data_IF_514779878287
#
_entry.id   IF_514779878287
#
_cell.length_a   1.000
_cell.length_b   1.000
_cell.length_c   1.000
_cell.angle_alpha   90.00
_cell.angle_beta   90.00
_cell.angle_gamma   90.00
#
_symmetry.space_group_name_H-M   'P 1'
#
loop_
_entity.id
_entity.type
_entity.pdbx_description
1 polymer ?
#
# COMPACT_ATOMS: atom_id res chain seq x y z
N UNK A 1 16.01 1.25 -17.13
CA UNK A 1 15.27 -0.11 -16.58
C UNK A 1 14.11 0.02 -16.63
N UNK A 2 13.17 -0.75 -16.55
CA UNK A 2 11.85 -1.49 -16.91
C UNK A 2 10.90 -1.01 -15.53
N UNK A 3 9.95 -0.33 -15.54
CA UNK A 3 8.88 0.40 -14.68
C UNK A 3 8.40 -0.80 -13.77
N UNK A 4 8.53 -0.16 -12.51
CA UNK A 4 7.79 -1.10 -11.19
C UNK A 4 6.18 -1.36 -11.68
N UNK A 5 5.60 -1.83 -11.89
CA UNK A 5 4.04 -2.16 -12.61
C UNK A 5 3.40 -2.78 -11.05
N UNK A 6 3.85 -3.61 -10.67
CA UNK A 6 3.10 -4.26 -9.39
C UNK A 6 3.62 -4.83 -7.81
N UNK A 7 3.57 -4.05 -6.91
CA UNK A 7 4.42 -4.93 -6.00
C UNK A 7 4.06 -6.87 -5.47
N UNK A 8 4.70 -7.61 -6.09
CA UNK A 8 3.48 -9.06 -5.90
C UNK A 8 3.30 -9.46 -4.87
N UNK A 9 2.57 -10.43 -4.44
CA UNK A 9 2.32 -11.47 -3.28
C UNK A 9 3.48 -11.99 -2.48
N UNK A 10 3.12 -11.15 -1.24
CA UNK A 10 4.10 -11.23 0.00
C UNK A 10 5.29 -10.71 0.02
N UNK A 11 5.50 -9.57 -1.13
CA UNK A 11 7.08 -8.68 -1.22
C UNK A 11 7.19 -8.75 -0.14
N UNK A 12 7.00 -7.98 0.65
CA UNK A 12 6.91 -7.51 1.71
C UNK A 12 6.51 -7.73 3.36
N UNK A 13 6.09 -9.56 3.18
CA UNK A 13 5.05 -10.04 4.25
C UNK A 13 6.01 -10.37 5.45
N UNK A 14 5.61 -10.09 6.52
CA UNK A 14 6.42 -10.46 7.70
C UNK A 14 7.54 -9.27 8.26
N UNK A 15 7.48 -8.52 7.53
CA UNK A 15 8.35 -7.24 7.45
C UNK A 15 8.28 -6.05 8.82
N UNK A 16 8.79 -6.67 10.18
CA UNK A 16 8.15 -5.81 11.00
C UNK A 16 9.21 -4.73 11.47
N UNK A 17 10.43 -4.26 10.31
CA UNK A 17 11.18 -3.09 10.57
C UNK A 17 10.18 -1.61 9.96
N UNK A 18 10.01 -2.02 8.38
CA UNK A 18 9.27 -1.39 7.56
C UNK A 18 7.97 -0.26 8.52
N UNK A 19 8.65 1.05 8.44
CA UNK A 19 7.76 2.17 9.21
C UNK A 19 6.94 3.07 8.07
N UNK A 20 7.72 3.45 6.86
CA UNK A 20 6.97 3.82 5.65
C UNK A 20 7.53 3.40 4.14
N UNK A 21 6.59 3.32 3.52
CA UNK A 21 6.67 2.95 2.10
C UNK A 21 6.14 4.08 1.02
N UNK A 22 7.49 4.60 0.23
CA UNK A 22 7.15 5.49 -0.99
C UNK A 22 6.58 4.51 -2.34
N UNK A 23 5.58 4.56 -2.82
CA UNK A 23 5.37 3.81 -3.91
C UNK A 23 5.80 4.63 -5.20
N UNK A 24 6.74 4.33 -6.43
CA UNK A 24 6.49 5.22 -7.52
C UNK A 24 5.36 4.98 -8.65
N UNK A 25 5.07 6.13 -8.91
CA UNK A 25 3.88 6.34 -10.11
C UNK A 25 3.96 5.02 -11.00
N UNK A 26 4.90 4.37 -11.42
CA UNK A 26 4.26 3.33 -12.22
C UNK A 26 3.82 2.08 -11.09
N UNK A 27 3.81 2.14 -10.16
CA UNK A 27 3.50 1.07 -9.22
C UNK A 27 1.23 0.79 -9.36
N UNK A 28 1.19 0.34 -10.62
CA UNK A 28 -0.75 0.17 -10.32
C UNK A 28 -1.39 -1.03 -9.76
N UNK A 29 -0.42 -2.18 -9.07
CA UNK A 29 -1.13 -3.21 -8.24
C UNK A 29 -0.30 -3.65 -7.29
N UNK A 30 -0.62 -3.45 -6.46
CA UNK A 30 -0.63 -4.39 -4.83
C UNK A 30 -1.10 -5.52 -4.50
N UNK A 31 -0.37 -6.91 -4.66
CA UNK A 31 -0.75 -8.08 -4.82
C UNK A 31 -1.27 -8.52 -3.19
N UNK A 32 -1.84 -9.93 -3.09
CA UNK A 32 -2.03 -10.11 -2.01
C UNK A 32 -0.95 -10.33 -0.82
N UNK A 33 -1.13 -10.29 0.39
CA UNK A 33 -0.29 -10.37 1.74
C UNK A 33 0.63 -9.21 1.18
N UNK A 34 1.18 -8.37 0.24
CA UNK A 34 2.23 -7.73 -0.29
C UNK A 34 2.82 -7.09 0.85
N UNK A 35 2.34 -6.32 2.11
CA UNK A 35 2.77 -6.14 3.27
C UNK A 35 2.01 -7.08 4.42
N UNK A 36 1.48 -7.55 4.35
CA UNK A 36 1.33 -8.89 5.67
C UNK A 36 1.74 -9.05 6.62
N UNK A 37 1.48 -8.37 7.97
CA UNK A 37 2.20 -8.79 9.35
C UNK A 37 3.55 -7.79 9.49
N UNK A 38 3.52 -6.66 8.46
CA UNK A 38 3.82 -5.34 8.66
C UNK A 38 3.70 -4.53 10.19
N UNK A 39 3.41 -5.43 11.02
CA UNK A 39 3.39 -4.55 12.28
C UNK A 39 3.70 -3.15 12.60
N UNK A 40 5.00 -2.42 11.68
CA UNK A 40 5.60 -1.43 12.01
C UNK A 40 5.30 -0.27 10.78
N UNK A 41 4.34 -0.54 9.88
CA UNK A 41 4.00 -0.23 8.63
C UNK A 41 2.93 1.21 9.45
N UNK A 42 3.53 2.27 8.97
CA UNK A 42 2.14 3.34 9.54
C UNK A 42 1.75 4.27 8.64
N UNK A 43 2.70 4.33 7.40
CA UNK A 43 2.43 5.54 6.47
C UNK A 43 3.22 4.95 5.01
N UNK A 44 1.65 4.35 4.22
CA UNK A 44 1.83 4.09 2.43
C UNK A 44 2.03 5.39 1.80
N UNK A 45 2.93 6.11 1.14
CA UNK A 45 2.20 7.01 -0.25
C UNK A 45 2.38 6.22 -1.29
N UNK A 46 1.43 6.66 -2.31
CA UNK A 46 1.49 5.95 -3.46
C UNK A 46 2.02 7.01 -4.30
N UNK A 47 2.99 6.75 -5.50
CA UNK A 47 3.79 7.82 -6.50
C UNK A 47 2.74 7.93 -7.49
N UNK A 48 1.13 7.24 -8.05
CA UNK A 48 0.92 7.70 -8.95
C UNK A 48 -0.91 8.20 -8.30
N UNK A 49 -1.45 9.12 -9.14
CA UNK A 49 -2.34 9.79 -8.85
C UNK A 49 -3.56 9.27 -9.48
N UNK A 50 -3.31 8.14 -9.89
CA UNK A 50 -4.35 7.66 -10.42
C UNK A 50 -4.81 6.03 -9.39
N UNK A 51 -5.79 5.17 -9.59
CA UNK A 51 -6.54 4.51 -9.26
C UNK A 51 -5.66 3.18 -8.49
N UNK A 52 -5.16 2.65 -7.44
CA UNK A 52 -3.84 1.24 -7.43
C UNK A 52 -5.02 0.58 -6.90
N UNK A 53 -5.00 -0.61 -7.88
CA UNK A 53 -5.17 -1.65 -7.32
C UNK A 53 -4.68 -2.55 -6.14
N UNK A 54 -5.43 -2.82 -5.07
CA UNK A 54 -4.84 -3.09 -3.81
C UNK A 54 -5.52 -4.64 -3.41
N UNK A 55 -4.92 -5.45 -3.09
CA UNK A 55 -5.54 -7.00 -2.82
C UNK A 55 -6.35 -6.96 -1.53
N UNK A 56 -7.38 -7.35 -0.95
CA UNK A 56 -7.96 -6.94 0.38
C UNK A 56 -7.18 -7.58 1.44
N UNK A 57 -6.23 -8.69 1.50
CA UNK A 57 -5.50 -8.99 1.87
C UNK A 57 -3.92 -8.67 2.67
N UNK A 58 -4.03 -7.18 1.44
CA UNK A 58 -2.39 -6.91 1.50
C UNK A 58 -1.59 -5.71 2.55
N UNK A 59 -2.95 -5.68 3.10
CA UNK A 59 -2.59 -5.16 4.93
C UNK A 59 -2.54 -5.84 6.01
N UNK A 60 -2.77 -7.22 5.74
CA UNK A 60 -3.40 -7.64 7.02
C UNK A 60 -1.92 -7.82 7.65
N UNK A 61 -2.30 -7.41 9.29
CA UNK A 61 -1.71 -7.33 10.36
C UNK A 61 -1.00 -6.38 10.10
N UNK A 62 -0.98 -5.65 9.47
CA UNK A 62 -0.08 -4.28 9.81
C UNK A 62 -1.28 -3.29 10.61
N UNK A 63 -0.93 -3.66 11.99
CA UNK A 63 -1.81 -2.93 13.14
C UNK A 63 -1.41 -1.14 13.16
N UNK A 64 -0.52 -1.10 12.93
CA UNK A 64 0.60 0.45 12.70
C UNK A 64 0.10 1.30 11.60
N UNK A 65 -0.92 1.17 10.40
CA UNK A 65 -1.17 1.52 9.56
C UNK A 65 -2.36 2.37 9.75
N UNK A 66 -1.84 3.92 9.96
CA UNK A 66 -2.66 4.73 9.85
C UNK A 66 -3.42 5.30 8.68
N UNK A 67 -2.17 5.53 8.03
CA UNK A 67 -2.82 6.37 6.70
C UNK A 67 -2.06 6.04 5.60
N UNK A 68 -2.74 6.05 3.96
CA UNK A 68 -2.32 6.13 2.99
C UNK A 68 -2.85 6.94 1.99
N UNK A 69 -1.75 7.79 1.21
CA UNK A 69 -1.43 9.24 1.09
C UNK A 69 -1.14 8.90 -0.46
N UNK A 70 -2.23 9.99 -1.31
CA UNK A 70 -1.67 10.28 -2.60
C UNK A 70 -0.76 10.90 -3.47
N UNK A 71 -0.37 11.26 -4.09
CA UNK A 71 0.64 12.42 -4.41
C UNK A 71 -1.18 13.59 -5.16
N UNK A 72 -0.35 15.09 -3.98
CA UNK A 72 -1.35 16.09 -3.91
C UNK A 72 -2.48 15.54 -3.55
N UNK A 73 -3.08 14.66 -3.05
CA UNK A 73 -4.30 14.71 -1.95
C UNK A 73 -4.09 14.35 -0.54
N UNK A 74 -4.43 15.43 0.22
CA UNK A 74 -4.52 15.09 1.71
C UNK A 74 -5.61 13.63 2.45
N UNK A 75 -6.08 13.40 1.22
CA UNK A 75 -7.47 11.81 1.42
C UNK A 75 -6.82 10.89 1.79
N UNK A 76 -7.21 10.96 3.14
CA UNK A 76 -6.12 9.73 4.61
C UNK A 76 -7.00 8.64 4.02
N UNK A 77 -6.73 7.39 3.61
CA UNK A 77 -7.13 6.33 3.90
C UNK A 77 -6.77 5.67 4.88
N UNK A 78 -8.02 5.53 6.09
CA UNK A 78 -7.66 5.09 7.66
C UNK A 78 -8.28 3.58 7.40
N UNK A 79 -7.23 2.47 7.88
CA UNK A 79 -7.18 1.36 8.06
C UNK A 79 -8.86 0.74 8.69
N UNK A 80 -9.02 -0.47 7.60
CA UNK A 80 -9.82 -0.82 8.11
C UNK A 80 -11.73 -0.67 7.16
N UNK A 81 -11.01 -0.31 5.98
CA UNK A 81 -11.88 -0.89 4.58
C UNK A 81 -11.52 -1.68 3.84
N UNK A 82 -12.02 -2.87 3.53
CA UNK A 82 -11.38 -4.19 2.85
C UNK A 82 -12.33 -3.78 1.36
N UNK A 83 -11.15 -3.43 0.48
CA UNK A 83 -12.28 -3.22 -1.06
C UNK A 83 -11.40 -2.44 -2.11
N UNK A 84 -11.55 -2.38 -3.02
CA UNK A 84 -10.98 -1.19 -4.67
C UNK A 84 -11.00 -0.59 -3.68
N UNK A 85 -9.56 0.50 -3.67
CA UNK A 85 -9.51 1.82 -3.24
C UNK A 85 -9.62 2.49 -4.32
N UNK A 86 -11.00 3.44 -4.35
CA UNK A 86 -11.42 4.07 -5.15
C UNK A 86 -10.95 5.44 -4.99
N UNK A 87 -9.97 5.80 -5.00
CA UNK A 87 -9.51 7.42 -4.84
C UNK A 87 -9.91 8.27 -6.33
N UNK A 88 -11.27 8.89 -5.57
CA UNK A 88 -12.04 9.69 -6.57
C UNK A 88 -12.05 11.34 -5.85
#
# INVERSE_FOLDING_TARGET
>A
GRPVAEIGEGAFAGNQSIQRVTLPESVAVIGENAFAGCSELRILVSGREEETEVAATAFTGCEQLSAIYTPNSDTTWISGKTGIIRLT
#
